data_IF_109532402027
#
_entry.id   IF_109532402027
#
_cell.length_a   1.000
_cell.length_b   1.000
_cell.length_c   1.000
_cell.angle_alpha   90.00
_cell.angle_beta   90.00
_cell.angle_gamma   90.00
#
_symmetry.space_group_name_H-M   'P 1'
#
loop_
_entity.id
_entity.type
_entity.pdbx_description
1 polymer ?
#
# COMPACT_ATOMS: atom_id res chain seq x y z
N UNK A 1 -17.18 0.82 -24.10
CA UNK A 1 -17.58 1.25 -23.56
C UNK A 1 -17.67 1.39 -23.05
N UNK A 2 -16.93 2.01 -22.93
CA UNK A 2 -17.25 2.54 -22.51
C UNK A 2 -16.69 2.57 -21.13
N UNK A 3 -16.75 2.33 -21.50
CA UNK A 3 -16.20 2.73 -20.77
C UNK A 3 -16.06 3.41 -20.29
N UNK A 4 -16.07 2.72 -19.39
CA UNK A 4 -16.18 3.57 -19.09
C UNK A 4 -15.78 4.00 -18.28
N UNK A 5 -15.18 4.12 -18.65
CA UNK A 5 -14.36 4.98 -18.14
C UNK A 5 -15.21 5.91 -17.11
N UNK A 6 -14.66 5.66 -15.67
CA UNK A 6 -15.00 6.34 -14.24
C UNK A 6 -14.99 8.21 -14.91
N UNK A 7 -16.50 8.34 -14.49
CA UNK A 7 -16.89 9.80 -14.63
C UNK A 7 -16.05 10.65 -13.19
N UNK A 8 -16.45 9.88 -12.36
CA UNK A 8 -16.02 10.57 -10.79
C UNK A 8 -14.25 10.14 -10.46
N UNK A 9 -13.06 10.22 -10.46
CA UNK A 9 -12.31 10.55 -10.07
C UNK A 9 -11.76 10.79 -8.63
N UNK A 10 -12.06 9.57 -7.60
CA UNK A 10 -12.18 10.08 -6.23
C UNK A 10 -10.39 9.84 -5.74
N UNK A 11 -10.15 11.42 -5.70
CA UNK A 11 -9.26 11.51 -4.66
C UNK A 11 -9.48 11.68 -3.15
N UNK A 12 -9.21 11.31 -2.26
CA UNK A 12 -9.10 10.85 -1.05
C UNK A 12 -7.94 12.00 0.19
N UNK A 13 -8.53 12.80 1.05
CA UNK A 13 -7.76 13.56 1.64
C UNK A 13 -6.82 12.59 2.32
N UNK A 14 -5.98 12.89 2.71
CA UNK A 14 -4.70 11.91 3.59
C UNK A 14 -5.16 11.96 4.95
N UNK A 15 -5.20 11.11 5.97
CA UNK A 15 -5.11 11.17 7.32
C UNK A 15 -3.79 11.28 8.27
N UNK A 16 -3.86 11.46 8.96
CA UNK A 16 -2.31 12.05 9.56
C UNK A 16 -2.87 11.93 11.24
N UNK A 17 -3.77 11.09 11.78
CA UNK A 17 -4.33 10.65 12.96
C UNK A 17 -3.21 9.99 13.15
N UNK A 18 -3.05 9.93 13.93
CA UNK A 18 -1.54 8.00 14.77
C UNK A 18 -2.73 7.42 15.43
N UNK A 19 -3.41 7.49 16.02
CA UNK A 19 -4.64 6.81 16.71
C UNK A 19 -5.36 5.64 15.38
N UNK A 20 -5.81 6.44 14.30
CA UNK A 20 -6.24 5.85 13.12
C UNK A 20 -5.25 4.76 12.21
N UNK A 21 -4.24 5.69 12.39
CA UNK A 21 -2.64 4.99 11.30
C UNK A 21 -2.33 3.75 12.08
N UNK A 22 -2.61 3.90 13.54
CA UNK A 22 -2.19 2.85 14.51
C UNK A 22 -2.80 1.69 14.71
N UNK A 23 -3.90 1.54 13.88
CA UNK A 23 -5.02 0.13 14.04
C UNK A 23 -4.39 -0.62 13.15
N UNK A 24 -4.90 -1.51 13.52
CA UNK A 24 -4.45 -2.85 12.51
C UNK A 24 -5.94 -3.12 11.24
N UNK A 25 -5.14 -2.91 10.00
CA UNK A 25 -6.26 -3.05 9.32
C UNK A 25 -7.12 -4.79 9.24
N UNK A 26 -8.37 -4.90 9.03
CA UNK A 26 -8.99 -5.88 8.70
C UNK A 26 -8.84 -6.48 7.30
N UNK A 27 -9.15 -7.89 7.02
CA UNK A 27 -9.55 -8.17 5.51
C UNK A 27 -10.26 -7.82 4.92
N UNK A 28 -9.85 -7.12 3.51
CA UNK A 28 -10.63 -6.42 2.55
C UNK A 28 -11.54 -7.84 1.82
N UNK A 29 -12.72 -7.09 1.30
CA UNK A 29 -13.20 -7.75 0.50
C UNK A 29 -14.22 -7.19 -0.71
N UNK A 30 -15.34 -7.98 -1.34
CA UNK A 30 -15.78 -7.35 -2.62
C UNK A 30 -16.40 -5.88 -2.42
N UNK A 31 -16.51 -5.78 -1.69
CA UNK A 31 -17.56 -4.48 -1.05
C UNK A 31 -16.45 -3.06 -0.65
N UNK A 32 -15.46 -3.62 -0.93
CA UNK A 32 -13.63 -2.46 -0.58
C UNK A 32 -13.30 -2.02 -1.83
N UNK A 33 -13.38 -3.13 -3.30
CA UNK A 33 -13.29 -2.40 -4.53
C UNK A 33 -13.36 -1.10 -4.64
N UNK A 34 -14.14 -0.46 -4.40
CA UNK A 34 -14.11 0.66 -4.95
C UNK A 34 -13.09 1.69 -4.19
N UNK A 35 -12.98 1.19 -2.48
CA UNK A 35 -11.69 1.95 -1.99
C UNK A 35 -10.30 2.13 -2.90
N UNK A 36 -10.37 0.21 -3.29
CA UNK A 36 -9.05 -0.40 -4.08
C UNK A 36 -8.73 1.16 -5.43
N UNK A 37 -9.26 1.91 -6.15
CA UNK A 37 -9.61 2.44 -6.94
C UNK A 37 -9.43 3.50 -6.57
N UNK A 38 -10.40 4.41 -5.22
CA UNK A 38 -10.17 5.53 -4.63
C UNK A 38 -8.42 5.37 -4.22
N UNK A 39 -7.88 4.38 -3.59
CA UNK A 39 -6.46 4.75 -3.18
C UNK A 39 -5.13 4.49 -4.43
N UNK A 40 -5.99 3.79 -6.17
CA UNK A 40 -4.97 4.10 -6.74
C UNK A 40 -5.17 5.74 -7.56
N UNK A 41 -6.44 6.32 -6.80
CA UNK A 41 -6.65 7.84 -8.03
C UNK A 41 -6.29 8.47 -6.82
N UNK A 42 -5.80 8.28 -5.62
CA UNK A 42 -4.88 9.45 -4.90
C UNK A 42 -3.75 9.38 -4.98
N UNK A 43 -3.20 7.90 -4.64
CA UNK A 43 -1.66 7.58 -5.16
C UNK A 43 -0.99 8.32 -6.59
N UNK A 44 -2.14 8.07 -7.49
CA UNK A 44 -1.67 9.00 -8.71
C UNK A 44 -1.43 10.44 -8.86
N UNK A 45 -2.87 10.91 -7.69
CA UNK A 45 -2.37 12.41 -7.65
C UNK A 45 -1.35 13.16 -6.61
N UNK A 46 -0.77 11.73 -6.47
CA UNK A 46 0.76 12.20 -5.29
C UNK A 46 1.50 11.26 -6.17
N UNK A 47 1.89 11.21 -7.35
CA UNK A 47 3.04 10.44 -7.95
C UNK A 47 4.00 11.67 -7.95
N UNK A 48 4.28 12.63 -7.82
CA UNK A 48 5.61 13.56 -7.31
C UNK A 48 6.29 13.41 -6.43
N UNK A 49 5.41 12.29 -5.27
CA UNK A 49 6.35 12.47 -3.55
C UNK A 49 5.79 11.35 -3.04
N UNK A 50 5.08 9.86 -3.80
CA UNK A 50 4.76 8.68 -3.42
C UNK A 50 5.13 8.16 -4.39
N UNK A 51 5.20 6.82 -3.95
CA UNK A 51 5.18 6.02 -4.71
C UNK A 51 4.10 4.13 -4.36
N UNK A 52 3.78 5.03 -2.75
CA UNK A 52 3.24 3.30 -2.70
C UNK A 52 2.50 4.53 -1.71
N UNK A 53 1.18 3.78 -0.69
CA UNK A 53 0.05 3.79 -0.27
C UNK A 53 -0.74 2.54 0.14
N UNK A 54 -1.02 2.75 1.59
CA UNK A 54 -2.55 1.97 2.27
C UNK A 54 -3.31 2.41 2.19
N UNK A 55 -4.61 1.57 2.56
CA UNK A 55 -5.86 2.05 2.56
C UNK A 55 -6.14 3.24 3.44
N UNK A 56 -5.75 2.56 5.03
CA UNK A 56 -5.45 3.40 5.91
C UNK A 56 -5.09 5.06 6.15
N UNK A 57 -4.49 4.88 4.72
CA UNK A 57 -4.18 6.70 4.88
C UNK A 57 -5.03 7.46 4.23
N UNK A 58 -6.31 6.90 3.46
CA UNK A 58 -7.16 7.31 3.10
C UNK A 58 -8.76 6.90 4.47
N UNK A 59 -8.35 6.85 5.48
CA UNK A 59 -8.99 6.42 6.18
C UNK A 59 -10.00 5.28 6.55
N UNK A 60 -9.93 3.86 5.70
CA UNK A 60 -10.18 2.71 5.42
C UNK A 60 -9.44 1.81 6.26
N UNK A 61 -9.58 0.97 7.75
CA UNK A 61 -8.63 0.45 7.85
C UNK A 61 -9.20 -1.20 7.11
N UNK A 62 -9.03 -1.37 6.09
CA UNK A 62 -8.66 -2.53 5.46
C UNK A 62 -7.24 -2.78 4.70
N UNK A 63 -7.04 -4.04 4.77
CA UNK A 63 -5.84 -4.95 4.15
C UNK A 63 -5.88 -4.29 2.58
N UNK A 64 -5.43 -3.07 2.11
CA UNK A 64 -5.16 -2.64 0.89
C UNK A 64 -4.21 -1.64 0.79
N UNK A 65 -3.13 -2.08 -0.53
CA UNK A 65 -1.82 -1.36 -0.67
C UNK A 65 -1.93 -1.16 -2.61
N UNK A 66 -1.40 -0.23 -2.67
CA UNK A 66 -1.10 0.41 -4.05
C UNK A 66 -0.23 0.89 -4.05
N UNK A 67 0.75 0.47 -5.09
CA UNK A 67 2.24 0.81 -5.26
C UNK A 67 2.64 0.86 -6.89
N UNK A 68 3.66 1.90 -6.92
CA UNK A 68 4.44 1.55 -8.46
C UNK A 68 5.26 0.54 -8.50
N UNK A 69 4.76 -0.64 -9.07
CA UNK A 69 5.61 -1.65 -9.54
C UNK A 69 6.87 -1.37 -10.97
N UNK A 70 7.80 -0.82 -10.59
CA UNK A 70 8.25 -0.95 -12.25
C UNK A 70 7.94 0.08 -13.64
N UNK A 71 7.09 1.27 -12.84
CA UNK A 71 6.42 1.85 -13.98
C UNK A 71 4.80 1.71 -14.30
N UNK A 72 4.33 1.06 -12.89
CA UNK A 72 2.83 0.55 -13.78
C UNK A 72 2.50 0.47 -11.76
N UNK A 73 1.19 1.17 -11.63
CA UNK A 73 0.68 1.08 -10.40
C UNK A 73 -0.12 -0.60 -10.15
N UNK A 74 0.13 -1.24 -9.42
CA UNK A 74 -0.51 -2.57 -8.64
C UNK A 74 -1.30 -1.86 -7.58
N UNK A 75 -2.56 -2.97 -7.49
CA UNK A 75 -2.85 -3.08 -6.18
C UNK A 75 -2.69 -4.20 -5.83
N UNK A 76 -2.71 -4.67 -4.17
CA UNK A 76 -2.75 -5.81 -3.62
C UNK A 76 -3.84 -5.86 -2.72
N UNK A 77 -5.08 -6.57 -2.57
CA UNK A 77 -5.57 -6.95 -1.84
C UNK A 77 -5.46 -7.93 -0.58
N UNK A 78 -5.15 -8.17 0.56
CA UNK A 78 -4.84 -8.40 1.59
C UNK A 78 -3.22 -9.02 1.65
N UNK A 79 -2.29 -8.15 1.34
CA UNK A 79 -1.08 -8.52 1.23
C UNK A 79 -0.45 -9.57 2.21
N UNK A 80 0.79 -9.90 2.17
CA UNK A 80 1.18 -11.10 3.75
C UNK A 80 2.28 -11.76 2.99
N UNK A 81 2.97 -11.16 3.46
CA UNK A 81 4.67 -11.80 3.21
C UNK A 81 5.04 -12.79 3.74
N UNK A 82 5.53 -14.11 2.74
CA UNK A 82 5.28 -15.12 3.02
C UNK A 82 7.14 -15.31 3.95
N UNK A 83 7.98 -14.76 3.35
CA UNK A 83 8.80 -14.97 3.50
C UNK A 83 9.78 -13.70 3.46
N UNK A 84 11.35 -13.67 3.88
CA UNK A 84 12.13 -12.38 3.92
C UNK A 84 13.55 -12.54 3.95
N UNK A 85 14.15 -12.52 3.01
CA UNK A 85 15.90 -12.72 3.45
C UNK A 85 16.53 -11.15 2.96
N UNK A 86 17.63 -11.23 3.60
CA UNK A 86 18.80 -9.71 3.18
C UNK A 86 18.38 -8.69 3.96
N UNK A 87 18.32 -8.59 5.04
CA UNK A 87 18.00 -8.03 5.78
C UNK A 87 19.12 -6.29 5.63
N UNK A 88 18.89 -5.26 6.19
CA UNK A 88 19.52 -4.10 5.76
C UNK A 88 18.93 -2.63 6.51
N UNK A 89 19.50 -1.65 7.02
CA UNK A 89 18.73 -0.66 7.22
C UNK A 89 18.84 0.27 6.54
N UNK A 90 17.31 1.21 6.83
CA UNK A 90 16.94 2.29 5.91
C UNK A 90 16.46 3.74 6.75
N UNK A 91 16.08 4.59 5.79
CA UNK A 91 15.18 5.05 6.26
C UNK A 91 14.45 5.62 5.21
N UNK A 92 12.88 5.61 5.85
CA UNK A 92 11.78 6.00 4.76
C UNK A 92 11.13 7.29 5.76
N UNK A 93 10.28 8.12 4.58
CA UNK A 93 9.15 8.94 5.37
C UNK A 93 7.74 8.67 3.99
N UNK A 94 6.54 9.33 4.85
CA UNK A 94 5.46 8.70 4.57
C UNK A 94 4.54 9.94 4.57
N UNK A 95 4.22 10.16 3.28
CA UNK A 95 3.15 11.75 3.49
C UNK A 95 1.94 11.82 4.76
N UNK A 96 1.85 10.54 4.96
CA UNK A 96 0.33 10.28 6.28
C UNK A 96 1.46 10.39 8.11
N UNK A 97 2.54 10.62 8.10
CA UNK A 97 3.43 10.82 9.17
C UNK A 97 4.46 12.18 9.03
N UNK A 98 3.74 12.65 9.80
CA UNK A 98 4.42 13.91 9.94
C UNK A 98 5.60 14.07 10.79
N UNK A 99 6.72 14.37 11.05
CA UNK A 99 8.05 14.35 11.81
C UNK A 99 9.51 14.01 10.54
N UNK A 100 9.17 13.85 9.47
CA UNK A 100 10.29 13.19 8.70
C UNK A 100 10.36 11.89 8.71
N UNK A 101 11.60 11.69 7.93
CA UNK A 101 12.04 10.03 7.84
C UNK A 101 12.43 9.78 8.86
N UNK A 102 11.95 7.90 9.40
CA UNK A 102 12.45 7.42 9.90
C UNK A 102 13.19 6.21 9.92
N UNK A 103 14.00 5.55 11.13
CA UNK A 103 15.07 4.40 10.47
C UNK A 103 13.88 2.86 10.30
N UNK A 104 14.56 2.16 9.88
CA UNK A 104 13.64 1.23 10.02
C UNK A 104 14.09 -0.11 9.22
N UNK A 105 13.73 -1.04 9.69
CA UNK A 105 14.73 -2.59 8.99
C UNK A 105 14.10 -3.14 7.56
N UNK A 106 14.81 -3.37 6.83
CA UNK A 106 13.76 -4.00 5.42
C UNK A 106 14.70 -4.89 4.79
N UNK A 107 13.86 -5.79 4.24
CA UNK A 107 14.53 -7.25 3.57
C UNK A 107 14.78 -6.75 1.93
N UNK A 108 16.04 -7.41 1.64
CA UNK A 108 16.36 -7.16 -0.15
C UNK A 108 15.08 -8.31 -1.39
N UNK A 109 15.07 -9.28 -0.45
CA UNK A 109 14.10 -10.07 -0.95
C UNK A 109 12.74 -10.86 0.25
N UNK A 110 11.66 -10.30 -1.02
CA UNK A 110 10.56 -10.48 0.27
C UNK A 110 9.51 -12.00 -1.31
N UNK A 111 8.80 -12.71 -0.43
CA UNK A 111 8.11 -13.58 -1.57
C UNK A 111 6.41 -13.24 -0.05
N UNK A 112 5.28 -13.26 -1.19
CA UNK A 112 4.32 -12.22 -0.90
C UNK A 112 3.00 -13.13 -1.25
N UNK A 113 2.17 -12.96 -1.02
CA UNK A 113 0.86 -14.02 -1.54
C UNK A 113 0.07 -12.30 -0.71
N UNK A 114 -0.85 -12.69 -2.03
CA UNK A 114 -1.92 -11.82 -2.22
C UNK A 114 -3.70 -11.95 -3.18
N UNK A 115 -4.16 -11.09 -2.96
CA UNK A 115 -5.46 -11.50 -3.97
C UNK A 115 -5.67 -9.93 -4.81
N UNK A 116 -5.96 -10.22 -6.21
CA UNK A 116 -5.94 -9.30 -7.48
C UNK A 116 -7.22 -8.68 -6.78
N UNK A 117 -8.11 -7.50 -8.05
CA UNK A 117 -9.53 -7.19 -7.73
C UNK A 117 -9.89 -8.34 -8.33
N UNK A 118 -9.79 -9.22 -9.16
CA UNK A 118 -11.05 -11.01 -9.09
C UNK A 118 -10.81 -11.45 -7.93
N UNK A 119 -10.12 -11.28 -6.68
CA UNK A 119 -9.90 -12.00 -5.97
C UNK A 119 -9.34 -13.60 -6.18
N UNK A 120 -8.21 -13.56 -7.65
CA UNK A 120 -7.77 -14.41 -7.29
C UNK A 120 -6.26 -14.17 -6.46
N UNK A 121 -5.68 -15.74 -6.09
CA UNK A 121 -4.82 -15.58 -5.23
C UNK A 121 -3.40 -15.89 -6.07
N UNK A 122 -2.45 -15.01 -5.83
CA UNK A 122 -0.96 -14.84 -6.46
C UNK A 122 0.21 -14.70 -5.37
N UNK A 123 1.04 -15.26 -5.57
CA UNK A 123 2.38 -15.37 -4.69
C UNK A 123 3.58 -15.26 -6.02
N UNK A 124 4.10 -13.61 -5.59
CA UNK A 124 5.82 -13.39 -6.31
C UNK A 124 6.53 -13.11 -5.46
N UNK A 125 7.66 -13.37 -5.98
CA UNK A 125 8.80 -12.90 -4.99
C UNK A 125 9.41 -12.16 -5.88
N UNK A 126 9.47 -10.29 -5.17
CA UNK A 126 9.68 -9.25 -5.15
C UNK A 126 11.37 -9.03 -4.58
N UNK A 127 12.37 -8.24 -5.62
CA UNK A 127 13.59 -7.49 -4.74
C UNK A 127 13.88 -6.58 -4.81
N UNK A 128 14.67 -5.40 -4.44
CA UNK A 128 15.00 -4.31 -4.13
C UNK A 128 14.08 -3.04 -3.57
N UNK A 129 13.81 -2.34 -4.79
CA UNK A 129 13.20 -1.26 -4.43
C UNK A 129 11.72 -1.24 -4.19
N UNK A 130 11.03 -2.53 -5.01
CA UNK A 130 10.22 -2.49 -5.11
C UNK A 130 9.38 -3.40 -4.07
N UNK A 131 10.69 -4.33 -3.48
CA UNK A 131 10.36 -4.84 -2.12
C UNK A 131 10.20 -4.20 -1.65
N UNK A 132 10.81 -2.78 -0.99
CA UNK A 132 10.87 -2.40 -0.16
C UNK A 132 9.78 -1.48 0.32
N UNK A 133 9.28 -0.79 -1.01
CA UNK A 133 8.02 -0.60 -1.03
C UNK A 133 6.43 -0.94 -0.78
N UNK A 134 7.25 -2.42 -0.93
CA UNK A 134 5.61 -3.71 -0.92
C UNK A 134 5.38 -2.91 0.90
N UNK A 135 7.07 -3.51 1.49
CA UNK A 135 6.86 -4.33 2.67
C UNK A 135 6.57 -2.91 3.97
N UNK A 136 6.96 -1.71 3.45
CA UNK A 136 6.05 -0.71 4.11
C UNK A 136 5.01 -0.06 4.23
N UNK A 137 4.24 -0.38 2.78
CA UNK A 137 2.86 -0.23 2.76
C UNK A 137 2.04 -1.97 3.51
N UNK A 138 2.90 -2.71 3.76
CA UNK A 138 2.27 -3.99 4.71
C UNK A 138 1.94 -3.56 6.10
N UNK A 139 3.45 -2.66 6.00
CA UNK A 139 3.57 -1.95 7.77
C UNK A 139 2.23 -1.34 7.76
N UNK A 140 1.91 -0.53 7.47
CA UNK A 140 0.87 0.46 7.54
C UNK A 140 -0.54 -0.38 7.69
N UNK A 141 -0.72 -1.99 6.96
CA UNK A 141 -2.03 -2.49 7.15
C UNK A 141 -1.76 -2.94 9.10
N UNK A 142 -0.50 -3.44 9.11
CA UNK A 142 -0.83 -3.73 10.66
C UNK A 142 -0.53 -2.80 11.73
N UNK A 143 -0.57 -1.75 11.08
CA UNK A 143 -0.59 -0.35 12.27
C UNK A 143 0.77 0.26 12.44
N UNK A 144 1.85 -0.49 11.55
CA UNK A 144 3.18 0.02 12.29
C UNK A 144 3.58 1.88 11.57
N UNK A 145 3.43 2.55 12.45
CA UNK A 145 4.02 4.18 12.14
C UNK A 145 5.52 3.84 11.33
N UNK A 146 5.17 4.10 10.15
CA UNK A 146 6.73 3.82 9.73
C UNK A 146 6.67 5.33 8.62
#
# INVERSE_FOLDING_TARGET
MLHRERKNTMIRPLVHDPLLLARKSTPAGKEDLDTARDLLDTLAAHQDSCVGMAANMIGVTKCIIAFDCEGSYMVMLNPEILSASGDYETEEGCLSLLGGPRKTKRFQKIKVRWQTENFQTRIKTFTGWTAQIIQHEVDHCNGILI
#
